data_IF_761064540844
#
_entry.id   IF_761064540844
#
_cell.length_a   1.000
_cell.length_b   1.000
_cell.length_c   1.000
_cell.angle_alpha   90.00
_cell.angle_beta   90.00
_cell.angle_gamma   90.00
#
_symmetry.space_group_name_H-M   'P 1'
#
loop_
_entity.id
_entity.type
_entity.pdbx_description
1 polymer ?
#
# COMPACT_ATOMS: atom_id res chain seq x y z
N UNK A 1 47.36 1.76 54.72
CA UNK A 1 46.68 1.05 53.78
C UNK A 1 45.38 1.54 54.11
N UNK A 2 44.42 1.61 53.31
CA UNK A 2 42.77 1.99 53.70
C UNK A 2 42.26 1.01 53.31
N UNK A 3 41.15 1.00 54.39
CA UNK A 3 40.49 -0.21 54.70
C UNK A 3 39.52 -0.89 53.21
N UNK A 4 39.97 -1.87 53.55
CA UNK A 4 38.65 -2.65 52.31
C UNK A 4 37.27 -2.26 52.91
N UNK A 5 36.52 -1.16 52.14
CA UNK A 5 34.91 -1.29 52.27
C UNK A 5 34.24 -2.47 51.37
N UNK A 6 33.87 -3.73 52.35
CA UNK A 6 33.23 -4.50 52.04
C UNK A 6 31.34 -4.18 52.25
N UNK A 7 31.10 -4.25 50.90
CA UNK A 7 29.78 -3.71 51.06
C UNK A 7 29.20 -5.21 50.44
N UNK A 8 28.40 -5.42 51.64
CA UNK A 8 27.69 -6.87 51.21
C UNK A 8 26.34 -6.63 50.25
N UNK A 9 25.84 -7.63 49.63
CA UNK A 9 24.79 -7.49 48.47
C UNK A 9 23.71 -8.09 49.36
N UNK A 10 22.64 -6.68 49.09
CA UNK A 10 21.38 -7.23 49.94
C UNK A 10 20.35 -8.06 48.97
N UNK A 11 19.30 -8.87 49.62
CA UNK A 11 19.08 -9.80 48.78
C UNK A 11 17.84 -9.55 47.89
N UNK A 12 17.82 -8.58 47.57
CA UNK A 12 16.16 -8.16 47.17
C UNK A 12 15.35 -9.22 46.32
N UNK A 13 16.27 -10.45 45.63
CA UNK A 13 15.45 -11.51 45.16
C UNK A 13 16.13 -12.84 46.01
N UNK A 14 15.35 -13.72 45.67
CA UNK A 14 16.33 -15.17 45.95
C UNK A 14 16.99 -15.81 44.72
N UNK A 15 17.82 -16.62 45.31
CA UNK A 15 19.03 -16.89 44.21
C UNK A 15 18.39 -17.94 42.74
N UNK A 16 17.19 -18.24 43.29
CA UNK A 16 16.28 -19.31 42.02
C UNK A 16 15.61 -18.35 40.90
N UNK A 17 15.03 -16.91 41.66
CA UNK A 17 14.05 -15.57 40.74
C UNK A 17 15.09 -15.18 40.31
N UNK A 18 16.98 -14.70 40.60
CA UNK A 18 17.54 -14.50 39.89
C UNK A 18 17.83 -15.03 38.50
N UNK A 19 18.01 -16.55 38.66
CA UNK A 19 18.40 -17.24 37.72
C UNK A 19 17.05 -17.23 36.83
N UNK A 20 16.08 -17.89 37.41
CA UNK A 20 14.59 -17.43 36.22
C UNK A 20 14.96 -16.20 35.40
N UNK A 21 15.22 -15.16 35.94
CA UNK A 21 15.38 -13.89 35.04
C UNK A 21 16.62 -13.95 34.34
N UNK A 22 17.24 -14.62 34.85
CA UNK A 22 18.35 -14.41 33.31
C UNK A 22 18.38 -15.20 32.35
N UNK A 23 17.38 -16.70 32.69
CA UNK A 23 16.78 -17.16 31.48
C UNK A 23 15.71 -16.55 30.85
N UNK A 24 15.08 -15.54 31.34
CA UNK A 24 14.57 -14.73 30.62
C UNK A 24 14.90 -13.23 29.78
N UNK A 25 15.76 -13.11 30.29
CA UNK A 25 16.20 -11.90 29.94
C UNK A 25 17.53 -11.84 28.68
N UNK A 26 16.82 -10.83 27.63
CA UNK A 26 17.17 -10.70 26.02
C UNK A 26 18.10 -9.58 25.99
N UNK A 27 18.38 -8.80 26.67
CA UNK A 27 19.07 -7.71 26.78
C UNK A 27 20.66 -7.95 27.36
N UNK A 28 21.51 -7.91 26.46
CA UNK A 28 22.88 -8.42 26.40
C UNK A 28 23.48 -7.40 28.41
N UNK A 29 23.05 -6.20 27.96
CA UNK A 29 23.87 -5.78 29.38
C UNK A 29 23.23 -5.67 30.12
N UNK A 30 21.96 -5.97 30.45
CA UNK A 30 21.00 -6.62 31.83
C UNK A 30 21.44 -7.96 32.32
N UNK A 31 21.71 -9.07 31.07
CA UNK A 31 22.13 -9.72 31.53
C UNK A 31 23.40 -10.08 31.71
N UNK A 32 24.08 -9.18 31.46
CA UNK A 32 25.94 -9.12 32.16
C UNK A 32 25.83 -8.74 33.75
N UNK A 33 24.84 -7.73 33.91
CA UNK A 33 24.54 -7.41 35.26
C UNK A 33 24.00 -8.19 36.44
N UNK A 34 23.12 -9.05 35.54
CA UNK A 34 22.06 -10.13 36.51
C UNK A 34 23.04 -11.28 36.89
N UNK A 35 24.33 -11.55 35.80
CA UNK A 35 25.33 -12.97 36.12
C UNK A 35 26.20 -11.77 36.94
N UNK A 36 26.80 -10.69 37.06
CA UNK A 36 27.43 -10.15 38.11
C UNK A 36 27.10 -9.90 39.50
N UNK A 37 25.39 -10.23 39.90
CA UNK A 37 24.95 -10.32 41.26
C UNK A 37 24.65 -11.87 41.33
N UNK A 38 24.80 -12.85 40.50
CA UNK A 38 24.78 -14.00 40.95
C UNK A 38 25.78 -14.52 41.31
N UNK A 39 27.01 -14.05 40.77
CA UNK A 39 28.48 -14.07 41.17
C UNK A 39 28.34 -13.72 42.67
N UNK A 40 28.12 -12.26 42.60
CA UNK A 40 28.29 -12.08 44.11
C UNK A 40 26.97 -12.60 45.68
N UNK A 41 26.24 -13.72 44.76
CA UNK A 41 24.93 -14.00 45.87
C UNK A 41 26.21 -15.46 46.24
N UNK A 42 26.66 -16.18 45.02
CA UNK A 42 27.64 -17.83 45.39
C UNK A 42 28.50 -17.17 46.03
N UNK A 43 29.32 -15.85 46.36
CA UNK A 43 30.13 -15.30 48.02
C UNK A 43 31.50 -15.40 46.85
N UNK A 44 31.39 -14.76 45.31
CA UNK A 44 32.69 -14.45 44.96
C UNK A 44 32.92 -12.96 45.52
N UNK A 45 34.32 -12.88 45.70
CA UNK A 45 34.73 -11.42 46.43
C UNK A 45 34.64 -10.18 44.82
N UNK A 46 34.28 -8.91 45.40
CA UNK A 46 33.93 -8.16 44.21
C UNK A 46 34.92 -8.40 43.05
N UNK A 47 36.14 -8.66 43.07
CA UNK A 47 37.09 -8.44 42.36
C UNK A 47 37.29 -9.62 41.15
N UNK A 48 36.54 -10.78 42.23
CA UNK A 48 36.63 -12.21 41.07
C UNK A 48 34.94 -11.99 39.86
N UNK A 49 33.92 -11.80 41.42
CA UNK A 49 32.71 -11.44 40.40
C UNK A 49 32.87 -10.62 39.25
N UNK A 50 33.21 -9.06 39.57
CA UNK A 50 33.59 -8.35 38.34
C UNK A 50 34.30 -8.84 36.99
N UNK A 51 35.61 -9.54 37.27
CA UNK A 51 36.40 -10.39 36.43
C UNK A 51 36.05 -11.29 35.52
N UNK A 52 34.98 -12.29 36.48
CA UNK A 52 33.93 -13.46 35.67
C UNK A 52 33.08 -12.65 34.63
N UNK A 53 32.31 -11.75 34.79
CA UNK A 53 31.78 -10.38 33.82
C UNK A 53 32.57 -9.54 33.12
N UNK A 54 33.67 -9.76 33.27
CA UNK A 54 34.80 -8.93 31.98
C UNK A 54 34.48 -7.18 33.03
N UNK A 55 33.94 -6.84 33.43
CA UNK A 55 33.93 -5.57 33.82
C UNK A 55 34.86 -5.00 34.90
N UNK A 56 35.52 -3.59 34.79
CA UNK A 56 36.44 -2.75 35.54
C UNK A 56 35.45 -2.96 37.64
N UNK A 57 36.61 -2.99 38.59
CA UNK A 57 36.04 -2.89 40.00
C UNK A 57 34.80 -1.71 40.34
N UNK A 58 35.18 -0.47 39.75
CA UNK A 58 34.68 0.32 39.74
C UNK A 58 32.96 0.40 39.54
N UNK A 59 33.03 -0.42 38.38
CA UNK A 59 32.12 -0.75 37.73
C UNK A 59 30.72 -2.04 38.23
N UNK A 60 31.08 -2.57 39.11
CA UNK A 60 30.86 -3.81 39.58
C UNK A 60 30.29 -2.63 41.14
N UNK A 61 31.35 -2.04 41.95
CA UNK A 61 30.61 -0.96 43.09
C UNK A 61 29.16 -0.56 42.64
N UNK A 62 29.40 -0.14 41.15
CA UNK A 62 28.71 1.03 40.98
C UNK A 62 26.96 0.41 40.72
N UNK A 63 27.06 -1.17 40.16
CA UNK A 63 26.41 -1.75 39.97
C UNK A 63 25.53 -2.65 41.41
N UNK A 64 26.55 -2.73 42.57
CA UNK A 64 25.86 -2.91 43.66
C UNK A 64 25.07 -2.30 44.38
N UNK A 65 25.88 -0.88 43.90
CA UNK A 65 25.52 -0.18 45.17
C UNK A 65 23.32 0.74 44.42
N UNK A 66 23.77 0.17 43.14
CA UNK A 66 22.37 0.46 42.67
C UNK A 66 21.04 -0.35 42.92
N UNK A 67 21.87 -2.04 43.11
CA UNK A 67 20.96 -3.23 43.69
C UNK A 67 20.55 -3.33 44.81
N UNK A 68 21.62 -2.37 45.53
CA UNK A 68 21.46 -2.47 47.23
C UNK A 68 19.90 -1.39 46.91
N UNK A 69 20.16 0.08 46.14
CA UNK A 69 19.43 0.99 46.79
C UNK A 69 18.06 0.51 46.21
N UNK A 70 17.88 -0.31 45.29
CA UNK A 70 16.48 -0.23 45.00
C UNK A 70 16.09 -1.21 43.49
N UNK A 71 16.81 -2.63 43.83
CA UNK A 71 16.87 -3.85 43.15
C UNK A 71 16.73 -3.71 41.54
N UNK A 72 16.05 -4.08 41.08
CA UNK A 72 16.19 -4.68 39.47
C UNK A 72 15.62 -3.57 38.81
N UNK A 73 14.76 -1.91 39.28
CA UNK A 73 14.52 -1.01 38.93
C UNK A 73 15.68 0.03 38.43
N UNK A 74 16.28 -0.35 39.40
CA UNK A 74 17.86 0.83 39.68
C UNK A 74 19.06 0.20 38.58
N UNK A 75 19.21 -1.26 38.37
CA UNK A 75 19.71 -2.07 37.66
C UNK A 75 19.88 -2.05 36.11
N UNK A 76 18.87 -1.18 36.08
CA UNK A 76 18.20 -0.87 34.20
C UNK A 76 19.63 0.07 33.78
N UNK A 77 19.78 -0.27 32.51
CA UNK A 77 21.02 1.13 32.41
C UNK A 77 19.68 2.37 32.12
N UNK A 78 20.45 3.79 33.14
CA UNK A 78 20.06 4.57 32.75
C UNK A 78 20.17 5.34 31.04
N UNK A 79 19.72 5.42 30.22
CA UNK A 79 20.01 5.97 28.74
C UNK A 79 19.89 7.23 29.35
N UNK A 80 21.21 7.98 29.10
CA UNK A 80 21.34 9.73 29.83
C UNK A 80 20.53 9.77 28.32
N UNK A 81 19.78 10.64 28.93
CA UNK A 81 18.38 11.27 28.12
C UNK A 81 18.99 12.08 26.64
N UNK A 82 18.30 11.52 25.31
CA UNK A 82 18.74 12.62 24.12
C UNK A 82 19.18 13.83 24.08
N UNK A 83 19.57 14.41 23.20
CA UNK A 83 19.14 15.99 23.25
C UNK A 83 17.70 16.59 23.25
N UNK A 84 17.65 17.22 24.19
CA UNK A 84 15.98 17.20 24.34
C UNK A 84 15.62 18.06 22.59
N UNK A 85 14.13 17.62 22.05
CA UNK A 85 13.72 18.33 20.93
C UNK A 85 13.73 19.54 20.94
N UNK A 86 13.63 19.70 19.68
CA UNK A 86 13.85 21.31 19.55
C UNK A 86 12.56 22.11 19.64
N UNK A 87 11.59 20.88 18.88
CA UNK A 87 9.95 21.40 19.43
C UNK A 87 9.82 20.53 20.48
N UNK A 88 9.16 21.41 21.64
CA UNK A 88 7.62 20.81 22.80
C UNK A 88 6.87 20.04 21.81
N UNK A 89 6.64 19.08 22.73
CA UNK A 89 5.45 18.12 22.80
C UNK A 89 3.87 19.08 22.52
N UNK A 90 3.39 19.95 22.85
CA UNK A 90 2.67 21.30 22.62
C UNK A 90 2.98 21.45 20.95
N UNK A 91 4.24 21.98 20.86
CA UNK A 91 4.15 22.47 19.29
C UNK A 91 4.44 21.54 18.21
N UNK A 92 4.43 20.54 18.57
CA UNK A 92 3.98 19.43 17.84
C UNK A 92 2.79 18.84 17.42
N UNK A 93 1.79 18.72 18.57
CA UNK A 93 0.49 18.89 18.43
C UNK A 93 0.06 20.00 17.75
N UNK A 94 0.02 21.14 17.76
CA UNK A 94 0.44 22.41 17.17
C UNK A 94 -0.01 22.49 15.69
N UNK A 95 1.47 21.85 15.57
CA UNK A 95 1.74 21.10 13.93
C UNK A 95 1.13 20.85 13.41
N UNK A 96 0.99 19.45 13.99
CA UNK A 96 -0.04 18.27 13.71
C UNK A 96 -1.61 19.25 13.08
N UNK A 97 -1.61 20.06 13.86
CA UNK A 97 -2.97 20.81 13.52
C UNK A 97 -3.33 21.69 12.27
N UNK A 98 -2.27 21.99 12.31
CA UNK A 98 -2.25 22.77 11.16
C UNK A 98 -1.50 21.90 10.00
N UNK A 99 -1.30 21.06 9.90
CA UNK A 99 -0.93 19.71 8.66
C UNK A 99 -2.20 19.61 8.23
N UNK A 100 -2.98 19.03 9.49
CA UNK A 100 -4.36 18.53 8.89
C UNK A 100 -5.37 19.50 8.33
N UNK A 101 -5.65 20.66 8.39
CA UNK A 101 -6.15 21.61 7.57
C UNK A 101 -5.90 21.10 6.07
N UNK A 102 -4.93 20.89 5.55
CA UNK A 102 -4.33 20.70 3.70
C UNK A 102 -3.79 19.37 4.01
N UNK A 103 -3.58 18.57 2.64
CA UNK A 103 -3.48 16.99 2.25
C UNK A 103 -2.15 17.39 1.18
N UNK A 104 -1.86 18.54 0.60
CA UNK A 104 -1.05 18.72 0.16
C UNK A 104 0.55 19.38 0.04
N UNK A 105 0.83 19.19 1.66
CA UNK A 105 2.31 20.09 2.17
C UNK A 105 3.18 19.42 1.57
N UNK A 106 4.25 20.18 0.91
CA UNK A 106 5.48 19.94 0.57
C UNK A 106 6.94 20.42 2.05
N UNK A 107 7.96 19.35 1.92
CA UNK A 107 9.03 19.30 2.93
C UNK A 107 9.68 20.76 2.97
N UNK A 108 9.32 21.46 1.94
CA UNK A 108 9.89 22.82 2.18
C UNK A 108 9.26 23.83 2.45
N UNK A 109 7.95 23.63 2.03
CA UNK A 109 6.50 24.61 3.06
C UNK A 109 6.78 24.12 4.36
N UNK A 110 6.70 23.42 4.79
CA UNK A 110 6.52 22.57 6.31
C UNK A 110 8.04 23.12 7.06
N UNK A 111 9.11 22.90 6.27
CA UNK A 111 10.28 23.65 6.65
C UNK A 111 10.24 25.09 6.88
N UNK A 112 9.63 25.72 6.22
CA UNK A 112 9.05 27.67 6.11
C UNK A 112 7.85 27.79 7.37
N UNK A 113 7.39 26.84 6.96
CA UNK A 113 6.44 27.32 8.47
C UNK A 113 6.84 27.09 9.60
N UNK A 114 7.41 25.92 9.84
CA UNK A 114 8.20 25.45 11.61
C UNK A 114 9.01 26.74 11.71
N UNK A 115 9.81 27.17 10.58
CA UNK A 115 10.65 28.14 10.78
C UNK A 115 10.23 29.76 11.40
N UNK A 116 8.60 29.78 10.87
CA UNK A 116 8.01 31.58 11.40
C UNK A 116 6.93 31.29 12.29
N UNK A 117 6.93 30.33 12.93
CA UNK A 117 5.89 29.75 13.98
C UNK A 117 6.63 29.46 15.18
N UNK A 118 7.73 29.12 14.90
CA UNK A 118 7.86 28.23 16.11
C UNK A 118 9.59 28.27 16.09
N UNK A 119 10.01 29.37 15.32
CA UNK A 119 11.81 29.86 15.07
C UNK A 119 12.63 28.93 15.28
N UNK A 120 12.20 27.34 14.83
CA UNK A 120 13.48 26.26 14.61
C UNK A 120 13.55 26.25 13.61
N UNK A 121 15.23 25.45 13.54
CA UNK A 121 15.80 25.48 11.91
C UNK A 121 15.77 23.76 11.89
N UNK A 122 15.15 22.96 10.99
CA UNK A 122 15.75 21.96 11.12
C UNK A 122 16.20 21.42 9.60
N UNK A 123 17.24 20.22 9.82
CA UNK A 123 17.16 19.62 8.41
C UNK A 123 16.22 19.06 7.26
N UNK A 124 16.34 18.54 6.14
CA UNK A 124 14.96 18.24 5.27
C UNK A 124 15.28 16.92 5.93
N UNK A 125 16.14 15.60 6.23
CA UNK A 125 15.88 14.48 6.44
C UNK A 125 15.07 14.16 8.04
N UNK A 126 15.36 15.28 9.06
CA UNK A 126 15.25 15.59 10.07
C UNK A 126 14.21 15.67 10.57
N UNK A 127 13.32 16.82 9.96
CA UNK A 127 11.70 17.48 9.34
C UNK A 127 11.31 15.83 8.83
N UNK A 128 11.46 15.32 7.76
CA UNK A 128 10.62 13.97 7.57
C UNK A 128 10.44 12.90 8.35
N UNK A 129 11.85 12.82 9.37
CA UNK A 129 11.90 11.59 10.58
C UNK A 129 10.54 12.01 11.58
N UNK A 130 10.52 13.27 11.37
CA UNK A 130 9.67 13.93 12.95
C UNK A 130 8.22 13.86 11.95
N UNK A 131 7.91 14.37 10.93
CA UNK A 131 6.77 14.26 10.09
C UNK A 131 6.29 12.52 10.00
N UNK A 132 7.09 11.75 9.72
CA UNK A 132 6.74 10.09 10.07
C UNK A 132 6.26 9.75 11.32
N UNK A 133 7.35 10.36 12.21
CA UNK A 133 6.58 9.85 13.20
C UNK A 133 5.07 10.32 14.34
N UNK A 134 4.47 11.81 13.67
CA UNK A 134 3.35 11.86 13.55
C UNK A 134 2.43 10.99 12.60
N UNK A 135 2.93 10.41 11.94
CA UNK A 135 2.26 9.53 11.20
C UNK A 135 1.55 9.89 9.25
N UNK A 136 2.66 11.22 8.81
CA UNK A 136 2.34 11.57 7.78
C UNK A 136 3.29 10.77 6.87
N UNK A 137 2.91 10.44 6.02
CA UNK A 137 2.60 9.44 4.46
C UNK A 137 3.45 10.41 3.68
N UNK A 138 4.44 10.26 3.11
CA UNK A 138 5.03 11.54 1.55
C UNK A 138 5.01 10.07 0.36
N UNK A 139 3.94 10.76 -0.18
CA UNK A 139 3.33 9.89 -1.31
C UNK A 139 3.70 11.05 -2.66
N UNK A 140 3.59 10.81 -3.72
CA UNK A 140 2.68 11.30 -4.75
C UNK A 140 1.46 11.50 -4.94
N UNK A 141 1.14 12.74 -5.16
CA UNK A 141 -0.83 13.03 -5.11
C UNK A 141 -0.90 12.42 -6.37
N UNK A 142 -2.57 11.37 -5.64
CA UNK A 142 -3.22 11.34 -6.62
C UNK A 142 -3.94 12.48 -7.65
N UNK A 143 -3.72 12.30 -8.93
CA UNK A 143 -4.50 13.14 -9.74
C UNK A 143 -6.33 13.05 -9.48
N UNK A 144 -6.79 13.95 -8.92
CA UNK A 144 -8.13 14.06 -9.45
C UNK A 144 -8.35 14.85 -10.27
N UNK A 145 -9.94 14.75 -11.14
CA UNK A 145 -10.03 16.29 -11.98
C UNK A 145 -10.96 17.06 -10.96
N UNK A 146 -10.73 18.46 -11.61
CA UNK A 146 -11.75 18.97 -10.04
C UNK A 146 -13.49 18.91 -10.97
N UNK A 147 -13.69 18.56 -12.05
CA UNK A 147 -15.12 17.85 -12.36
C UNK A 147 -15.94 16.74 -12.02
N UNK A 148 -14.81 15.69 -10.53
CA UNK A 148 -15.58 14.86 -10.25
C UNK A 148 -16.17 15.28 -9.49
N UNK A 149 -17.37 14.65 -9.48
CA UNK A 149 -18.40 15.09 -8.44
C UNK A 149 -18.06 14.34 -7.02
N UNK A 150 -18.37 15.00 -5.67
CA UNK A 150 -17.71 14.73 -4.58
C UNK A 150 -18.55 13.49 -3.82
N UNK A 151 -20.04 13.19 -4.45
CA UNK A 151 -20.69 11.70 -4.86
C UNK A 151 -20.58 10.57 -5.49
N UNK A 152 -19.45 10.65 -6.17
CA UNK A 152 -19.15 9.79 -7.19
C UNK A 152 -19.21 8.25 -7.00
N UNK A 153 -18.94 8.14 -6.21
CA UNK A 153 -19.11 6.89 -5.51
C UNK A 153 -20.52 6.13 -5.07
N UNK A 154 -21.36 6.77 -4.68
CA UNK A 154 -22.82 7.38 -4.14
C UNK A 154 -23.49 7.04 -5.66
N UNK A 155 -23.42 7.67 -6.52
CA UNK A 155 -24.38 7.69 -8.04
C UNK A 155 -23.69 6.53 -8.47
N UNK A 156 -22.36 5.97 -8.28
CA UNK A 156 -21.89 4.44 -8.86
C UNK A 156 -22.99 3.53 -8.24
N UNK A 157 -22.85 3.40 -6.79
CA UNK A 157 -23.64 2.67 -6.37
C UNK A 157 -25.09 2.45 -6.37
N UNK A 158 -25.61 3.68 -7.07
CA UNK A 158 -27.26 3.94 -7.09
C UNK A 158 -27.31 3.33 -8.22
N UNK A 159 -26.71 3.56 -9.30
CA UNK A 159 -27.06 2.62 -10.68
C UNK A 159 -26.50 1.98 -10.76
N UNK A 160 -25.57 1.23 -9.89
CA UNK A 160 -25.34 -0.23 -9.75
C UNK A 160 -26.76 -1.46 -9.50
N UNK A 161 -26.95 -1.20 -8.07
CA UNK A 161 -27.95 -1.15 -7.37
C UNK A 161 -29.18 -0.95 -8.20
N UNK A 162 -29.84 -0.23 -9.10
CA UNK A 162 -30.85 -0.33 -9.78
C UNK A 162 -30.72 -1.37 -10.80
N UNK A 163 -29.47 -1.38 -11.42
CA UNK A 163 -28.98 -2.50 -12.62
C UNK A 163 -29.27 -4.01 -12.17
N UNK A 164 -28.92 -3.97 -11.12
CA UNK A 164 -29.12 -5.18 -10.70
C UNK A 164 -29.95 -5.72 -9.91
N UNK A 165 -30.94 -4.57 -9.90
CA UNK A 165 -32.46 -4.82 -9.01
C UNK A 165 -33.31 -5.25 -10.23
N UNK A 166 -33.23 -4.41 -11.29
CA UNK A 166 -33.76 -4.50 -12.38
C UNK A 166 -33.46 -6.47 -12.92
N UNK A 167 -32.21 -6.62 -12.84
CA UNK A 167 -31.97 -7.70 -13.91
C UNK A 167 -32.10 -9.09 -12.15
N UNK A 168 -32.48 -8.57 -11.23
CA UNK A 168 -32.75 -9.90 -10.31
C UNK A 168 -34.31 -10.35 -10.34
N UNK A 169 -35.02 -9.29 -10.61
CA UNK A 169 -36.68 -9.19 -10.79
C UNK A 169 -37.06 -10.10 -12.20
N UNK A 170 -35.83 -10.00 -12.94
CA UNK A 170 -35.44 -10.54 -14.55
C UNK A 170 -35.17 -11.72 -14.62
N UNK A 171 -34.43 -12.46 -13.44
CA UNK A 171 -33.67 -13.66 -13.68
C UNK A 171 -34.46 -14.90 -13.15
N UNK A 172 -34.34 -15.91 -13.79
CA UNK A 172 -35.04 -17.18 -12.83
C UNK A 172 -34.16 -18.07 -12.11
N UNK A 173 -34.15 -19.17 -11.42
CA UNK A 173 -33.34 -19.31 -10.11
C UNK A 173 -32.01 -19.51 -10.82
N UNK A 174 -31.73 -19.82 -12.02
CA UNK A 174 -30.25 -20.86 -12.47
C UNK A 174 -29.93 -19.83 -13.47
N UNK A 175 -30.39 -18.03 -13.52
CA UNK A 175 -29.82 -17.52 -14.69
C UNK A 175 -28.45 -17.12 -13.81
N UNK A 176 -27.10 -16.81 -14.61
CA UNK A 176 -25.71 -16.36 -13.42
C UNK A 176 -25.85 -15.26 -14.56
N UNK A 177 -25.18 -14.66 -13.79
CA UNK A 177 -24.94 -13.07 -13.99
C UNK A 177 -23.35 -12.84 -14.23
N UNK A 178 -23.17 -12.56 -15.04
CA UNK A 178 -21.74 -11.97 -15.20
C UNK A 178 -21.17 -10.33 -15.35
N UNK A 179 -20.45 -10.04 -14.03
CA UNK A 179 -20.14 -8.60 -13.99
C UNK A 179 -19.24 -8.12 -14.40
N UNK A 180 -18.79 -7.02 -15.42
CA UNK A 180 -17.38 -7.01 -15.91
C UNK A 180 -17.34 -5.38 -16.19
N UNK A 181 -15.87 -5.34 -16.46
CA UNK A 181 -15.29 -3.71 -17.12
C UNK A 181 -14.98 -4.03 -18.25
N UNK A 182 -15.64 -2.66 -19.24
CA UNK A 182 -14.87 -2.14 -20.16
C UNK A 182 -14.24 -1.10 -20.31
N UNK A 183 -13.02 -0.84 -20.57
CA UNK A 183 -12.22 0.33 -20.53
C UNK A 183 -11.13 0.22 -22.54
N UNK A 184 -11.09 1.09 -23.03
CA UNK A 184 -10.48 1.41 -24.02
C UNK A 184 -8.67 1.96 -23.44
N UNK A 185 -7.70 1.31 -24.11
CA UNK A 185 -6.61 2.03 -23.81
C UNK A 185 -5.69 1.76 -25.13
N UNK A 186 -4.63 2.67 -24.90
CA UNK A 186 -3.90 3.05 -26.14
C UNK A 186 -2.26 2.96 -25.33
N UNK A 187 -1.70 1.37 -25.41
CA UNK A 187 -0.56 1.50 -24.54
C UNK A 187 0.24 1.89 -26.16
N UNK A 188 1.41 2.26 -25.72
CA UNK A 188 3.24 3.00 -26.15
C UNK A 188 4.30 2.44 -25.89
N UNK A 189 4.92 2.18 -27.06
CA UNK A 189 6.50 2.05 -26.74
C UNK A 189 7.13 2.82 -26.19
N UNK A 190 6.76 4.09 -26.23
CA UNK A 190 7.61 5.34 -25.69
C UNK A 190 7.37 5.43 -24.37
N UNK A 191 6.00 4.93 -23.39
CA UNK A 191 5.84 5.25 -22.32
C UNK A 191 6.76 4.45 -21.30
N UNK A 192 7.60 5.76 -20.19
CA UNK A 192 8.31 5.50 -19.15
C UNK A 192 8.07 4.75 -18.17
N UNK A 193 6.96 4.22 -17.53
CA UNK A 193 6.45 3.85 -16.30
C UNK A 193 7.59 3.45 -15.01
N UNK A 194 8.16 2.61 -15.29
CA UNK A 194 9.39 1.83 -14.58
C UNK A 194 10.37 3.01 -13.82
N UNK A 195 10.84 2.73 -12.56
CA UNK A 195 12.13 2.61 -11.44
C UNK A 195 12.72 1.06 -11.60
N UNK A 196 13.81 2.01 -12.17
CA UNK A 196 14.66 0.62 -12.29
C UNK A 196 16.11 0.39 -11.49
N UNK A 197 16.95 -0.43 -10.90
CA UNK A 197 18.04 -0.58 -9.88
C UNK A 197 18.70 -0.65 -11.02
N UNK A 198 19.97 -0.06 -11.09
CA UNK A 198 21.58 0.18 -11.12
C UNK A 198 22.40 0.39 -10.74
N UNK A 199 23.53 -0.06 -10.84
CA UNK A 199 24.81 -0.05 -10.39
C UNK A 199 25.51 1.50 -11.09
N UNK A 200 24.58 1.85 -12.16
CA UNK A 200 25.46 3.07 -12.73
C UNK A 200 23.75 3.47 -13.17
N UNK A 201 24.16 4.71 -14.02
CA UNK A 201 22.73 5.22 -14.92
C UNK A 201 22.36 4.21 -15.73
N UNK A 202 21.01 4.02 -15.59
CA UNK A 202 20.66 3.07 -16.47
C UNK A 202 19.81 3.59 -17.86
N UNK A 203 20.54 2.60 -18.97
CA UNK A 203 20.55 2.81 -20.08
C UNK A 203 19.40 1.87 -21.01
N UNK A 204 18.37 2.62 -22.20
CA UNK A 204 17.33 1.73 -22.34
C UNK A 204 17.98 1.46 -23.83
N UNK A 205 17.95 0.59 -24.39
CA UNK A 205 18.00 0.44 -25.82
C UNK A 205 16.48 0.37 -26.14
N UNK A 206 16.04 1.05 -27.64
CA UNK A 206 14.59 1.23 -27.80
C UNK A 206 14.88 0.81 -29.02
N UNK A 207 13.78 0.19 -29.92
CA UNK A 207 13.30 0.79 -31.23
C UNK A 207 12.86 1.97 -31.30
N UNK A 208 13.66 3.08 -32.34
CA UNK A 208 13.12 4.21 -32.92
C UNK A 208 11.95 4.48 -33.19
N UNK A 209 11.01 2.79 -33.62
CA UNK A 209 9.79 2.83 -34.55
C UNK A 209 8.71 2.64 -33.05
N UNK A 210 7.92 3.81 -33.12
CA UNK A 210 6.75 3.97 -32.20
C UNK A 210 5.56 2.84 -32.75
N UNK A 211 5.43 1.92 -31.83
CA UNK A 211 4.17 1.02 -31.96
C UNK A 211 3.57 1.61 -31.18
N UNK A 212 1.79 2.01 -31.23
CA UNK A 212 0.61 2.02 -30.11
C UNK A 212 -0.45 0.95 -30.82
N UNK A 213 -1.09 0.69 -30.10
CA UNK A 213 -2.30 0.11 -30.44
C UNK A 213 -3.41 0.75 -29.52
N UNK A 214 -4.90 0.63 -30.09
CA UNK A 214 -5.89 0.58 -29.54
C UNK A 214 -6.70 -0.95 -29.12
N UNK A 215 -6.93 -0.25 -27.78
CA UNK A 215 -7.19 -1.90 -27.25
C UNK A 215 -8.02 -1.48 -26.30
N UNK A 216 -9.28 -3.19 -26.48
CA UNK A 216 -10.57 -2.96 -26.20
C UNK A 216 -10.04 -4.16 -25.19
N UNK A 217 -10.44 -3.61 -23.84
CA UNK A 217 -10.69 -5.03 -22.65
C UNK A 217 -11.64 -5.10 -22.27
N UNK A 218 -12.29 -6.18 -21.86
CA UNK A 218 -13.15 -6.29 -20.99
C UNK A 218 -12.94 -7.69 -20.23
N UNK A 219 -13.07 -7.23 -18.59
CA UNK A 219 -12.38 -7.77 -17.77
C UNK A 219 -13.19 -8.13 -16.55
N UNK A 220 -14.19 -9.00 -16.62
CA UNK A 220 -15.06 -9.81 -16.19
C UNK A 220 -14.98 -10.73 -14.47
N UNK A 221 -15.42 -10.22 -13.24
CA UNK A 221 -15.27 -11.34 -12.55
C UNK A 221 -15.43 -12.06 -11.99
N UNK A 222 -16.23 -13.13 -12.97
CA UNK A 222 -16.82 -14.40 -12.92
C UNK A 222 -17.03 -15.02 -14.52
N UNK A 223 -16.48 -14.59 -15.49
CA UNK A 223 -16.76 -14.82 -16.79
C UNK A 223 -14.95 -14.78 -17.69
N UNK A 224 -15.58 -14.73 -19.41
CA UNK A 224 -14.29 -15.20 -19.72
C UNK A 224 -14.18 -13.67 -20.37
N UNK A 225 -12.75 -13.09 -20.10
CA UNK A 225 -11.82 -12.15 -20.28
C UNK A 225 -11.64 -11.85 -22.07
N UNK A 226 -11.72 -10.67 -22.24
CA UNK A 226 -11.70 -10.45 -23.96
C UNK A 226 -11.03 -9.37 -24.00
N UNK A 227 -9.87 -9.59 -24.56
CA UNK A 227 -9.10 -8.44 -25.55
C UNK A 227 -9.38 -8.39 -27.14
N UNK A 228 -9.12 -7.31 -27.86
CA UNK A 228 -9.38 -7.20 -28.85
C UNK A 228 -8.64 -5.81 -29.76
N UNK A 229 -7.59 -5.69 -30.80
CA UNK A 229 -7.24 -4.74 -31.05
C UNK A 229 -8.16 -3.93 -32.34
N UNK A 230 -8.61 -2.71 -32.39
CA UNK A 230 -9.38 -1.98 -33.13
C UNK A 230 -8.49 -0.99 -33.92
N UNK A 231 -9.10 -0.36 -34.65
CA UNK A 231 -8.12 0.96 -35.67
C UNK A 231 -8.59 1.57 -35.20
N UNK A 232 -9.87 2.17 -34.33
CA UNK A 232 -10.46 3.26 -33.85
C UNK A 232 -11.51 2.80 -32.72
N UNK A 233 -11.59 3.78 -31.74
CA UNK A 233 -12.98 4.18 -30.93
C UNK A 233 -14.16 4.73 -31.70
N UNK A 234 -14.57 4.26 -32.63
CA UNK A 234 -15.97 4.85 -33.06
C UNK A 234 -17.05 3.40 -32.59
N UNK A 235 -17.82 3.63 -32.81
CA UNK A 235 -19.55 3.07 -32.15
C UNK A 235 -19.95 1.93 -32.63
N UNK A 236 -19.08 1.82 -34.18
CA UNK A 236 -19.55 0.66 -34.73
C UNK A 236 -18.01 -0.46 -34.01
N UNK A 237 -17.23 0.31 -34.21
CA UNK A 237 -16.35 -0.90 -33.49
C UNK A 237 -16.49 -1.16 -31.75
N UNK A 238 -17.30 -0.33 -31.21
CA UNK A 238 -18.14 -0.74 -29.97
C UNK A 238 -19.21 -1.83 -30.38
N UNK A 239 -19.60 -1.66 -31.20
CA UNK A 239 -20.69 -2.58 -31.18
C UNK A 239 -20.28 -4.13 -31.51
N UNK A 240 -18.82 -4.01 -32.50
CA UNK A 240 -18.58 -5.41 -32.78
C UNK A 240 -17.93 -6.03 -31.71
N UNK A 241 -17.54 -4.80 -30.59
CA UNK A 241 -16.85 -5.63 -29.46
C UNK A 241 -17.51 -6.26 -28.23
N UNK A 242 -18.84 -5.70 -28.17
CA UNK A 242 -20.15 -6.34 -27.67
C UNK A 242 -20.67 -7.86 -27.88
N UNK A 243 -20.76 -7.59 -29.22
CA UNK A 243 -20.89 -9.12 -30.00
C UNK A 243 -19.53 -10.35 -29.78
N UNK A 244 -18.41 -9.98 -29.81
CA UNK A 244 -17.30 -10.56 -29.57
C UNK A 244 -17.65 -11.17 -27.66
N UNK A 245 -18.21 -9.93 -26.79
CA UNK A 245 -18.08 -10.54 -25.21
C UNK A 245 -19.54 -11.32 -25.52
N UNK A 246 -20.19 -11.04 -25.93
CA UNK A 246 -21.50 -12.40 -26.17
C UNK A 246 -21.07 -13.32 -26.37
N UNK A 247 -20.21 -13.59 -27.84
CA UNK A 247 -19.74 -14.53 -28.03
C UNK A 247 -19.05 -15.74 -27.31
N UNK A 248 -18.01 -15.05 -26.50
CA UNK A 248 -17.44 -15.62 -25.21
C UNK A 248 -18.18 -16.01 -23.92
N UNK A 249 -19.23 -15.25 -23.83
CA UNK A 249 -20.54 -15.52 -22.37
C UNK A 249 -22.09 -15.59 -23.20
N UNK A 250 -21.90 -16.77 -23.72
CA UNK A 250 -23.61 -16.93 -24.84
C UNK A 250 -24.52 -16.83 -23.72
N UNK A 251 -24.52 -17.51 -22.72
CA UNK A 251 -25.56 -17.60 -21.75
C UNK A 251 -26.15 -17.06 -20.59
N UNK A 252 -25.22 -16.44 -20.11
CA UNK A 252 -25.48 -15.35 -19.11
C UNK A 252 -26.35 -13.72 -19.63
N UNK A 253 -26.39 -13.51 -18.66
CA UNK A 253 -26.83 -11.74 -18.26
C UNK A 253 -25.48 -10.72 -17.92
N UNK A 254 -25.26 -10.27 -18.97
CA UNK A 254 -23.62 -9.36 -18.73
C UNK A 254 -24.21 -8.14 -18.32
N UNK A 255 -23.32 -7.45 -17.24
CA UNK A 255 -23.55 -6.37 -16.71
C UNK A 255 -21.74 -5.89 -16.93
N UNK A 256 -22.16 -4.88 -17.96
CA UNK A 256 -21.01 -4.29 -18.56
C UNK A 256 -21.00 -3.05 -17.55
N UNK A 257 -19.46 -1.86 -16.56
CA UNK A 257 -19.38 -1.37 -16.50
C UNK A 257 -18.73 -0.51 -17.27
N UNK A 258 -18.15 0.71 -17.44
CA UNK A 258 -17.89 1.15 -18.69
C UNK A 258 -17.92 3.09 -18.65
N UNK A 259 -16.97 3.74 -19.35
CA UNK A 259 -16.82 5.33 -18.84
C UNK A 259 -17.64 6.30 -19.65
N UNK A 260 -18.06 7.25 -19.59
CA UNK A 260 -18.90 8.32 -20.36
C UNK A 260 -18.48 8.20 -21.78
N UNK A 261 -17.97 7.30 -22.64
CA UNK A 261 -17.31 8.43 -23.56
C UNK A 261 -18.00 8.00 -25.22
N UNK A 262 -18.57 9.30 -25.81
CA UNK A 262 -19.18 9.40 -26.64
C UNK A 262 -19.84 8.05 -27.39
N UNK A 263 -18.87 7.08 -27.80
CA UNK A 263 -18.99 6.44 -28.61
C UNK A 263 -19.53 5.36 -27.86
N UNK A 264 -19.65 5.21 -26.83
CA UNK A 264 -20.38 4.17 -25.99
C UNK A 264 -21.87 4.45 -25.25
N UNK A 265 -22.29 6.07 -25.43
CA UNK A 265 -23.69 6.58 -25.16
C UNK A 265 -23.92 6.72 -26.82
N UNK A 266 -23.68 6.18 -27.59
CA UNK A 266 -24.15 6.25 -28.82
C UNK A 266 -25.33 5.43 -28.42
N UNK A 267 -26.52 5.50 -28.87
CA UNK A 267 -28.00 5.28 -29.17
C UNK A 267 -28.15 3.94 -29.72
N UNK A 268 -27.21 3.57 -30.35
CA UNK A 268 -27.01 2.87 -31.54
C UNK A 268 -26.09 1.73 -30.48
N UNK A 269 -25.57 1.84 -29.79
CA UNK A 269 -24.49 1.01 -28.94
C UNK A 269 -25.23 0.58 -27.93
N UNK A 270 -26.22 1.43 -27.20
CA UNK A 270 -26.99 1.03 -26.21
C UNK A 270 -27.99 0.03 -26.63
N UNK A 271 -28.69 0.19 -28.08
CA UNK A 271 -29.94 -0.68 -28.15
C UNK A 271 -29.15 -1.86 -28.90
N UNK A 272 -27.40 -1.94 -29.32
CA UNK A 272 -27.12 -3.38 -29.65
C UNK A 272 -26.73 -3.86 -28.66
N UNK A 273 -26.56 -3.27 -27.05
CA UNK A 273 -25.77 -3.91 -25.90
C UNK A 273 -27.47 -4.88 -25.39
N UNK A 274 -28.68 -3.53 -24.97
CA UNK A 274 -30.17 -4.30 -24.96
C UNK A 274 -30.00 -5.42 -26.00
N UNK A 275 -30.34 -5.64 -27.13
CA UNK A 275 -30.35 -6.82 -27.79
C UNK A 275 -29.98 -7.73 -27.53
N UNK A 276 -28.75 -7.84 -27.48
CA UNK A 276 -27.37 -9.04 -26.85
C UNK A 276 -27.77 -9.44 -25.43
N UNK A 277 -28.78 -8.87 -24.43
CA UNK A 277 -29.01 -9.11 -23.04
C UNK A 277 -28.06 -8.39 -22.51
N UNK A 278 -27.04 -7.66 -22.85
CA UNK A 278 -26.00 -6.86 -22.15
C UNK A 278 -26.66 -5.33 -20.72
N UNK A 279 -26.60 -5.23 -20.14
CA UNK A 279 -26.76 -4.27 -19.65
C UNK A 279 -25.65 -3.08 -19.16
N UNK A 280 -25.73 -2.28 -19.99
CA UNK A 280 -24.47 -1.32 -19.59
C UNK A 280 -24.76 -0.31 -18.46
N UNK A 281 -23.94 0.08 -17.88
CA UNK A 281 -24.10 1.17 -16.15
C UNK A 281 -22.38 1.81 -16.39
N UNK A 282 -23.08 2.67 -16.74
CA UNK A 282 -21.62 3.85 -16.26
C UNK A 282 -21.68 4.49 -15.42
N UNK A 283 -20.20 4.54 -15.42
CA UNK A 283 -19.25 5.46 -14.05
C UNK A 283 -19.66 6.83 -14.15
N UNK A 284 -19.16 7.36 -13.27
CA UNK A 284 -19.84 8.66 -12.99
C UNK A 284 -18.37 9.96 -14.11
N UNK A 285 -18.72 10.53 -14.18
CA UNK A 285 -18.16 11.71 -14.90
C UNK A 285 -16.88 11.68 -14.20
N UNK A 286 -15.27 12.03 -15.09
CA UNK A 286 -14.23 11.86 -14.24
C UNK A 286 -13.62 10.65 -13.23
N UNK A 287 -14.38 9.67 -13.14
CA UNK A 287 -13.68 9.00 -12.43
C UNK A 287 -13.56 7.32 -12.76
N UNK A 288 -11.67 7.62 -13.32
CA UNK A 288 -11.19 6.27 -13.65
C UNK A 288 -10.90 5.80 -12.81
N UNK A 289 -10.78 6.38 -11.26
CA UNK A 289 -10.24 5.24 -10.22
C UNK A 289 -11.10 4.29 -9.95
N UNK A 290 -12.82 4.37 -10.14
CA UNK A 290 -13.43 3.64 -9.75
C UNK A 290 -13.68 2.53 -11.35
N UNK A 291 -12.81 2.39 -11.85
CA UNK A 291 -12.89 1.35 -12.91
C UNK A 291 -11.54 0.19 -12.51
N UNK A 292 -11.80 -0.74 -11.83
CA UNK A 292 -10.54 -1.54 -11.45
C UNK A 292 -9.53 -2.28 -12.94
N UNK A 293 -10.72 -1.89 -13.92
CA UNK A 293 -9.55 -2.62 -15.06
C UNK A 293 -8.34 -1.53 -15.63
N UNK A 294 -8.44 -0.18 -14.98
CA UNK A 294 -6.78 0.59 -15.16
C UNK A 294 -6.04 0.24 -14.55
N UNK A 295 -6.17 -0.56 -13.66
CA UNK A 295 -5.09 -1.16 -12.66
C UNK A 295 -4.34 -2.70 -13.88
N UNK A 296 -5.16 -3.36 -14.76
CA UNK A 296 -4.97 -4.21 -15.55
C UNK A 296 -3.83 -3.22 -16.50
N UNK A 297 -4.49 -2.39 -16.91
CA UNK A 297 -3.80 -1.62 -17.88
C UNK A 297 -2.38 -0.77 -17.54
N UNK A 298 -2.54 -0.40 -16.23
CA UNK A 298 -1.29 -0.06 -15.44
C UNK A 298 -0.17 -1.34 -15.16
N UNK A 299 -0.39 -2.62 -15.28
CA UNK A 299 0.48 -3.47 -15.44
C UNK A 299 0.71 -4.36 -16.78
N UNK A 300 0.04 -3.92 -17.79
CA UNK A 300 0.15 -4.15 -19.17
C UNK A 300 1.68 -3.03 -19.37
N UNK A 301 1.54 -1.80 -18.91
CA UNK A 301 2.35 -0.73 -19.09
C UNK A 301 3.36 -0.78 -19.03
N UNK A 302 3.67 -1.24 -17.83
CA UNK A 302 4.92 -1.80 -16.85
C UNK A 302 5.31 -2.84 -17.39
N UNK A 303 5.08 -3.25 -17.85
CA UNK A 303 5.32 -4.94 -18.87
C UNK A 303 6.16 -4.04 -19.89
N UNK A 304 5.56 -3.41 -20.76
CA UNK A 304 5.82 -2.80 -22.33
C UNK A 304 6.56 -1.56 -21.51
N UNK A 305 7.16 -1.17 -20.68
CA UNK A 305 8.35 -0.31 -20.06
C UNK A 305 9.28 -1.05 -19.89
N UNK A 306 9.27 -2.65 -19.51
CA UNK A 306 10.64 -3.24 -19.32
C UNK A 306 10.92 -3.78 -20.65
N UNK A 307 10.10 -4.28 -20.90
CA UNK A 307 10.40 -5.21 -22.55
C UNK A 307 10.99 -4.12 -23.67
N UNK A 308 11.85 -5.00 -24.72
CA UNK A 308 12.09 -3.92 -25.51
C UNK A 308 11.38 -5.16 -27.14
N UNK A 309 11.26 -4.34 -28.39
CA UNK A 309 9.96 -5.65 -29.32
C UNK A 309 11.02 -4.72 -30.55
N UNK A 310 10.72 -5.88 -31.36
CA UNK A 310 11.50 -5.56 -32.77
C UNK A 310 10.52 -5.76 -33.46
N UNK A 311 9.37 -6.36 -33.42
CA UNK A 311 7.90 -6.52 -33.94
C UNK A 311 6.90 -5.84 -33.74
N UNK A 312 5.66 -5.62 -34.71
CA UNK A 312 4.90 -5.61 -33.95
C UNK A 312 3.82 -6.33 -33.65
N UNK A 313 4.27 -7.45 -33.75
CA UNK A 313 3.66 -8.58 -33.33
C UNK A 313 3.43 -9.22 -31.98
N UNK A 314 5.08 -9.21 -31.55
CA UNK A 314 5.01 -8.91 -30.24
C UNK A 314 4.50 -8.21 -29.64
N UNK A 315 4.96 -7.06 -29.95
CA UNK A 315 4.02 -6.06 -29.08
C UNK A 315 2.30 -6.05 -28.77
N UNK A 316 2.10 -6.72 -30.01
CA UNK A 316 0.45 -7.30 -29.48
C UNK A 316 0.53 -8.35 -28.85
N UNK A 317 1.09 -9.11 -29.08
CA UNK A 317 1.31 -10.55 -28.34
C UNK A 317 1.58 -10.37 -27.08
N UNK A 318 3.00 -9.55 -26.56
CA UNK A 318 2.66 -9.45 -25.31
C UNK A 318 1.23 -9.06 -24.23
N UNK A 319 0.75 -7.61 -25.07
CA UNK A 319 -0.46 -6.98 -24.50
C UNK A 319 -1.61 -7.77 -24.08
N UNK A 320 -1.75 -9.45 -25.03
CA UNK A 320 -2.62 -10.24 -25.39
C UNK A 320 -2.47 -10.89 -24.18
N UNK A 321 -0.99 -11.69 -23.89
CA UNK A 321 -0.56 -12.30 -22.96
C UNK A 321 -0.65 -11.88 -21.33
N UNK A 322 0.14 -10.66 -21.27
CA UNK A 322 -0.44 -9.85 -20.09
C UNK A 322 -1.71 -8.99 -19.58
N UNK A 323 -2.54 -9.00 -20.87
CA UNK A 323 -4.01 -9.35 -20.08
C UNK A 323 -4.44 -10.32 -19.80
N UNK A 324 -4.64 -11.36 -20.51
CA UNK A 324 -5.04 -12.54 -19.98
C UNK A 324 -4.54 -12.86 -18.73
N UNK A 325 -3.45 -12.63 -18.45
CA UNK A 325 -2.78 -13.03 -16.98
C UNK A 325 -3.18 -12.24 -15.71
N UNK A 326 -3.47 -11.15 -15.89
CA UNK A 326 -3.75 -10.18 -15.55
C UNK A 326 -5.42 -9.80 -15.52
N UNK A 327 -6.34 -9.98 -15.79
CA UNK A 327 -7.62 -10.44 -15.89
C UNK A 327 -8.08 -11.45 -14.93
N UNK A 328 -6.86 -12.76 -14.94
CA UNK A 328 -7.32 -13.78 -14.35
C UNK A 328 -7.20 -13.81 -12.73
N UNK A 329 -6.38 -12.07 -12.14
CA UNK A 329 -6.93 -12.24 -10.48
C UNK A 329 -7.55 -10.82 -10.23
N UNK A 330 -8.00 -11.86 -9.28
CA UNK A 330 -9.77 -10.89 -8.92
C UNK A 330 -8.89 -9.93 -7.77
N UNK A 331 -8.07 -10.35 -7.21
CA UNK A 331 -7.09 -8.82 -6.36
C UNK A 331 -7.21 -7.36 -6.68
N UNK A 332 -6.91 -7.42 -8.42
CA UNK A 332 -7.38 -5.98 -8.72
C UNK A 332 -8.99 -5.37 -8.52
N UNK A 333 -9.85 -5.93 -8.48
CA UNK A 333 -11.53 -5.81 -7.95
C UNK A 333 -11.49 -6.52 -6.87
N UNK A 334 -10.90 -6.78 -5.75
CA UNK A 334 -11.67 -6.93 -4.80
C UNK A 334 -11.56 -6.41 -3.36
N UNK A 335 -11.56 -5.32 -3.89
CA UNK A 335 -11.56 -3.91 -2.57
C UNK A 335 -12.80 -3.32 -3.68
N UNK A 336 -12.93 -3.36 -4.61
CA UNK A 336 -14.10 -2.35 -5.66
C UNK A 336 -15.45 -3.88 -5.24
N UNK A 337 -15.38 -5.15 -5.25
CA UNK A 337 -16.53 -5.71 -4.64
C UNK A 337 -17.16 -5.67 -3.64
N UNK A 338 -16.18 -5.67 -2.28
CA UNK A 338 -16.46 -5.81 -1.31
C UNK A 338 -17.08 -4.38 -0.93
N UNK A 339 -17.30 -3.22 -2.08
CA UNK A 339 -17.55 -2.28 -1.41
C UNK A 339 -18.65 -1.64 -1.95
N UNK A 340 -18.74 -2.17 -3.29
CA UNK A 340 -19.95 -1.99 -4.52
C UNK A 340 -21.22 -2.50 -4.50
N UNK A 341 -20.66 -4.42 -4.68
CA UNK A 341 -21.51 -5.41 -4.93
C UNK A 341 -21.99 -5.46 -3.67
N UNK A 342 -23.65 -5.96 -3.85
CA UNK A 342 -24.49 -6.45 -2.66
C UNK A 342 -24.01 -8.11 -2.13
N UNK A 343 -24.36 -8.67 -1.01
CA UNK A 343 -23.56 -9.92 -0.19
C UNK A 343 -24.49 -11.21 -1.72
N UNK A 344 -24.97 -11.20 -1.82
CA UNK A 344 -25.53 -11.79 -3.05
C UNK A 344 -24.46 -11.73 -4.18
N UNK A 345 -24.45 -10.98 -4.77
CA UNK A 345 -23.06 -11.00 -5.83
C UNK A 345 -21.72 -11.00 -5.64
N UNK A 346 -21.46 -10.76 -4.69
CA UNK A 346 -20.02 -10.81 -4.07
C UNK A 346 -19.94 -12.42 -3.75
N UNK A 347 -20.73 -13.02 -3.84
CA UNK A 347 -20.61 -14.91 -3.71
C UNK A 347 -20.62 -15.56 -4.61
N UNK A 348 -21.19 -15.30 -5.97
CA UNK A 348 -20.99 -15.17 -7.36
C UNK A 348 -19.22 -14.95 -7.80
N UNK A 349 -18.58 -14.12 -7.06
CA UNK A 349 -17.64 -13.60 -8.08
C UNK A 349 -16.07 -13.99 -6.96
N UNK A 350 -16.53 -15.02 -5.97
CA UNK A 350 -15.28 -15.86 -5.21
C UNK A 350 -15.21 -17.11 -5.79
#
# INVERSE_FOLDING_TARGET
MPAKMIIEVEKHLSIRELESRIREEKDSRMLRRLFFLRNMYEGDDMKEAAAKVGVSLTTGYRWLHRWNEGGLERLKPDFGGGRPPKLSDEEREELNEILAERNDWTTKEIKKLVKEKFGVEYSRCHLRRILKSMGMNCGKPYQKDYRRPENAEEKLKERLDKALENINSALEEEERVIIGFLDESRPKTTSNTVRVWAFKDPEKKRNTTKYQANTFGFYPLNGESVVEFKENSKKERVCEFFERIRKENPEEKIVIILDNFSSHRAKDAERKAEELGIKLVFLPPYSPDLNPIEQIWRGIKREISTAFFETKEEFLELIKDSFQKLSGKLSYASGWISKFLPSNFQKICI
#
